data_IF_376995323995
#
_entry.id   IF_376995323995
#
_cell.length_a   1.000
_cell.length_b   1.000
_cell.length_c   1.000
_cell.angle_alpha   90.00
_cell.angle_beta   90.00
_cell.angle_gamma   90.00
#
_symmetry.space_group_name_H-M   'P 1'
#
loop_
_entity.id
_entity.type
_entity.pdbx_description
1 polymer ?
#
# COMPACT_ATOMS: atom_id res chain seq x y z
N UNK A 1 8.93 9.12 4.90
CA UNK A 1 7.61 9.99 4.86
C UNK A 1 7.37 9.10 6.67
N UNK A 2 7.54 10.07 7.53
CA UNK A 2 6.80 9.86 9.08
C UNK A 2 5.58 10.22 9.06
N UNK A 3 4.60 8.91 9.84
CA UNK A 3 3.19 9.30 9.72
C UNK A 3 3.10 9.39 11.08
N UNK A 4 1.66 10.14 11.38
CA UNK A 4 0.70 10.68 12.51
C UNK A 4 0.67 8.80 13.37
N UNK A 5 1.07 9.24 14.90
CA UNK A 5 1.09 8.23 15.73
C UNK A 5 -0.70 7.67 16.22
N UNK A 6 -1.61 9.43 15.81
CA UNK A 6 -2.93 9.09 16.48
C UNK A 6 -3.74 9.18 15.57
N UNK A 7 -3.67 8.38 14.17
CA UNK A 7 -4.88 7.69 13.33
C UNK A 7 -5.30 6.34 13.54
N UNK A 8 -6.48 6.73 13.48
CA UNK A 8 -7.05 5.02 13.52
C UNK A 8 -7.96 5.06 12.33
N UNK A 9 -8.48 3.53 11.52
CA UNK A 9 -9.51 3.40 10.76
C UNK A 9 -10.50 3.53 11.60
N UNK A 10 -11.91 3.68 11.29
CA UNK A 10 -13.15 3.50 11.34
C UNK A 10 -13.41 2.23 12.46
N UNK A 11 -12.43 1.24 12.23
CA UNK A 11 -13.15 0.07 13.36
C UNK A 11 -12.21 0.03 14.10
N UNK A 12 -11.13 0.89 14.52
CA UNK A 12 -10.41 1.52 15.60
C UNK A 12 -9.01 1.01 15.81
N UNK A 13 -8.97 0.29 14.47
CA UNK A 13 -7.55 -0.34 14.30
C UNK A 13 -6.52 1.32 13.42
N UNK A 14 -5.50 1.29 14.42
CA UNK A 14 -4.46 1.91 14.33
C UNK A 14 -3.73 2.41 12.68
N UNK A 15 -3.70 2.76 12.13
CA UNK A 15 -2.97 3.58 11.07
C UNK A 15 -1.59 2.99 11.09
N UNK A 16 -0.81 2.51 9.95
CA UNK A 16 0.54 1.50 9.82
C UNK A 16 1.05 2.19 8.45
N UNK A 17 2.25 1.56 8.43
CA UNK A 17 2.82 2.09 7.13
C UNK A 17 2.59 0.69 6.38
N UNK A 18 2.15 -0.51 7.24
CA UNK A 18 2.00 -1.37 6.33
C UNK A 18 0.70 -1.04 5.81
N UNK A 19 0.13 -0.35 5.99
CA UNK A 19 -1.54 -0.32 5.21
C UNK A 19 -0.85 0.57 3.91
N UNK A 20 -0.08 1.32 4.12
CA UNK A 20 0.75 2.38 2.78
C UNK A 20 1.14 0.84 1.60
N UNK A 21 2.20 0.25 2.41
CA UNK A 21 2.45 -1.22 1.53
C UNK A 21 1.76 -1.94 0.58
N UNK A 22 0.72 -2.13 1.75
CA UNK A 22 -0.53 -2.68 1.35
C UNK A 22 -1.08 -2.32 -0.44
N UNK A 23 -1.02 -1.28 0.04
CA UNK A 23 -1.69 -0.42 -1.20
C UNK A 23 -0.61 -0.42 -2.69
N UNK A 24 0.19 -0.35 -2.26
CA UNK A 24 1.66 -0.05 -2.97
C UNK A 24 1.18 -1.64 -3.68
N UNK A 25 1.32 -2.70 -2.70
CA UNK A 25 1.51 -4.02 -3.34
C UNK A 25 0.18 -4.19 -4.44
N UNK A 26 -0.96 -3.82 -3.86
CA UNK A 26 -2.85 -4.01 -4.59
C UNK A 26 -2.37 -3.70 -5.81
N UNK A 27 -1.83 -2.38 -6.01
CA UNK A 27 -1.93 -1.75 -7.06
C UNK A 27 -0.71 -2.30 -8.42
N UNK A 28 0.34 -2.83 -7.82
CA UNK A 28 1.45 -3.40 -8.58
C UNK A 28 1.41 -4.96 -8.55
N UNK A 29 -0.56 -5.27 -8.17
CA UNK A 29 -0.32 -7.02 -8.13
C UNK A 29 -0.99 -7.16 -9.62
N UNK A 30 -1.36 -6.09 -10.18
CA UNK A 30 -2.38 -6.27 -11.44
C UNK A 30 -3.90 -7.21 -10.79
N UNK A 31 -4.05 -7.56 -9.90
CA UNK A 31 -5.37 -8.15 -9.44
C UNK A 31 -6.49 -6.97 -9.03
N UNK A 32 -6.12 -5.50 -8.91
CA UNK A 32 -7.07 -4.47 -8.35
C UNK A 32 -6.93 -3.83 -9.42
N UNK A 33 -8.28 -4.19 -10.02
CA UNK A 33 -8.58 -3.02 -11.31
C UNK A 33 -8.30 -1.37 -10.60
N UNK A 34 -7.17 -0.53 -11.02
CA UNK A 34 -6.89 0.46 -10.39
C UNK A 34 -6.57 1.66 -11.58
N UNK A 35 -6.35 2.86 -11.85
CA UNK A 35 -6.10 3.68 -12.81
C UNK A 35 -4.71 4.28 -12.11
N UNK A 36 -4.03 3.85 -11.10
CA UNK A 36 -2.65 4.06 -10.47
C UNK A 36 -1.81 3.75 -11.01
N UNK A 37 -1.79 2.63 -12.13
CA UNK A 37 -1.08 1.66 -12.54
C UNK A 37 0.22 2.66 -12.96
N UNK A 38 0.06 3.35 -13.73
CA UNK A 38 1.27 4.89 -14.32
C UNK A 38 2.07 4.96 -12.97
N UNK A 39 2.00 5.10 -11.88
CA UNK A 39 2.59 5.32 -10.56
C UNK A 39 4.06 4.65 -10.77
N UNK A 40 3.90 3.54 -11.16
CA UNK A 40 5.14 2.21 -11.35
C UNK A 40 6.38 2.87 -11.95
N UNK A 41 6.01 3.91 -13.04
CA UNK A 41 6.87 4.30 -14.00
C UNK A 41 7.54 5.21 -13.28
N UNK A 42 7.53 5.85 -12.39
CA UNK A 42 7.82 7.07 -11.52
C UNK A 42 8.73 6.13 -10.28
N UNK A 43 7.99 5.35 -9.68
CA UNK A 43 8.17 4.45 -8.17
C UNK A 43 8.85 3.56 -8.28
N UNK A 44 10.26 3.33 -7.97
CA UNK A 44 10.86 2.20 -7.94
C UNK A 44 10.83 0.88 -7.28
N UNK A 45 10.39 1.41 -5.64
CA UNK A 45 9.95 0.86 -4.49
C UNK A 45 9.39 1.82 -2.96
N UNK A 46 8.69 0.96 -2.08
CA UNK A 46 7.97 1.19 -1.47
C UNK A 46 8.26 0.20 -0.02
N UNK A 47 8.83 0.93 0.83
CA UNK A 47 8.86 0.18 1.94
C UNK A 47 8.45 0.39 3.30
N UNK A 48 8.19 -0.26 4.29
CA UNK A 48 7.72 -0.31 5.21
C UNK A 48 8.51 -0.52 6.55
N UNK A 49 9.57 0.02 6.93
CA UNK A 49 10.47 -0.89 7.76
C UNK A 49 10.27 -0.73 9.11
N UNK A 50 9.11 0.62 9.64
CA UNK A 50 8.51 0.27 10.78
C UNK A 50 7.31 0.86 10.79
N UNK A 51 6.85 0.78 12.12
CA UNK A 51 4.85 0.85 12.11
C UNK A 51 4.45 2.24 11.26
N UNK A 52 5.72 3.62 11.45
CA UNK A 52 5.32 4.97 11.21
C UNK A 52 6.35 5.70 10.31
N UNK A 53 6.93 4.51 9.45
CA UNK A 53 7.88 4.95 8.68
C UNK A 53 7.57 4.26 7.27
N UNK A 54 7.18 5.12 5.96
CA UNK A 54 7.18 4.58 4.74
C UNK A 54 8.42 5.25 3.73
N UNK A 55 9.24 4.45 3.43
CA UNK A 55 10.31 4.93 2.46
C UNK A 55 9.62 4.54 1.11
N UNK A 56 9.38 5.82 -0.05
CA UNK A 56 9.50 5.88 -1.51
C UNK A 56 10.77 6.26 -2.08
N UNK A 57 11.32 4.95 -3.05
CA UNK A 57 12.40 5.13 -3.69
C UNK A 57 11.37 5.23 -5.29
N UNK A 58 12.34 6.36 -5.91
CA UNK A 58 11.95 6.49 -7.34
C UNK A 58 13.33 6.28 -8.17
N UNK A 59 12.60 6.04 -9.67
CA UNK A 59 13.82 5.33 -10.02
C UNK A 59 15.03 6.27 -10.84
N UNK A 60 14.74 7.40 -10.63
CA UNK A 60 15.32 8.79 -11.08
C UNK A 60 15.11 10.10 -10.55
N UNK A 61 15.66 10.94 -9.59
CA UNK A 61 15.44 12.67 -9.48
C UNK A 61 14.32 13.15 -10.61
N UNK A 62 13.17 13.39 -9.80
CA UNK A 62 11.92 13.87 -10.13
C UNK A 62 11.53 14.89 -9.52
N UNK A 63 10.85 16.05 -10.29
CA UNK A 63 10.49 17.09 -9.57
C UNK A 63 8.65 16.85 -9.03
N UNK A 64 8.11 15.86 -9.98
CA UNK A 64 7.16 15.16 -9.57
C UNK A 64 7.13 13.87 -8.10
N UNK A 65 8.67 13.60 -7.85
CA UNK A 65 8.56 12.69 -7.09
C UNK A 65 6.98 12.72 -6.15
N UNK A 66 7.47 14.18 -4.99
CA UNK A 66 6.51 13.81 -3.87
C UNK A 66 4.67 13.77 -4.50
N UNK A 67 4.59 14.45 -5.64
CA UNK A 67 3.64 14.03 -6.38
C UNK A 67 3.09 12.25 -5.90
N UNK A 68 4.04 11.80 -6.58
CA UNK A 68 3.48 10.23 -7.48
C UNK A 68 3.61 9.68 -5.77
N UNK A 69 4.60 9.99 -4.67
CA UNK A 69 4.45 9.09 -3.79
C UNK A 69 3.29 9.63 -2.92
N UNK A 70 2.30 10.72 -2.80
CA UNK A 70 1.16 10.91 -2.62
C UNK A 70 -0.19 10.35 -3.10
N UNK A 71 0.30 9.72 -4.17
CA UNK A 71 -0.76 8.70 -4.81
C UNK A 71 -0.77 7.35 -4.39
N UNK A 72 0.04 6.86 -3.46
CA UNK A 72 -0.32 6.05 -2.69
C UNK A 72 -1.43 6.11 -1.39
N UNK A 73 -2.27 5.56 -1.34
CA UNK A 73 -3.23 6.04 0.08
C UNK A 73 -2.98 4.90 1.08
N UNK A 74 -3.03 5.66 1.78
CA UNK A 74 -2.99 3.98 3.21
C UNK A 74 -4.70 3.49 2.69
N UNK A 75 -4.29 2.15 2.76
CA UNK A 75 -5.43 1.35 2.66
C UNK A 75 -5.58 0.31 3.62
N UNK A 76 -6.78 -0.21 4.51
CA UNK A 76 -6.58 -0.75 6.27
C UNK A 76 -6.42 -1.93 5.39
N UNK A 77 -5.28 -2.68 5.91
CA UNK A 77 -4.82 -3.70 5.84
C UNK A 77 -5.41 -5.38 6.21
N UNK A 78 -6.38 -4.52 7.73
CA UNK A 78 -7.41 -5.20 8.34
C UNK A 78 -8.30 -5.87 7.20
N UNK A 79 -9.41 -5.27 6.64
CA UNK A 79 -9.75 -5.06 5.97
C UNK A 79 -9.34 -6.34 4.56
N UNK A 80 -8.42 -5.80 4.18
CA UNK A 80 -7.83 -6.74 3.01
C UNK A 80 -7.27 -8.23 3.93
N UNK A 81 -7.13 -8.36 4.60
CA UNK A 81 -6.55 -9.79 5.77
C UNK A 81 -8.07 -10.40 5.42
N UNK A 82 -9.13 -9.19 5.56
CA UNK A 82 -10.17 -10.11 5.90
C UNK A 82 -11.12 -11.22 5.08
N UNK A 83 -10.76 -10.00 3.71
CA UNK A 83 -11.34 -10.45 2.51
C UNK A 83 -10.26 -11.83 1.92
N UNK A 84 -9.25 -11.56 2.34
CA UNK A 84 -8.23 -13.22 1.48
C UNK A 84 -8.94 -14.42 2.41
N UNK A 85 -8.85 -13.93 3.81
CA UNK A 85 -9.35 -15.12 4.80
C UNK A 85 -10.88 -15.83 4.18
N UNK A 86 -11.96 -14.48 3.69
CA UNK A 86 -12.67 -15.49 3.16
C UNK A 86 -13.08 -15.89 2.23
N UNK A 87 -12.05 -15.55 0.83
CA UNK A 87 -11.70 -16.29 -0.10
C UNK A 87 -11.03 -17.19 -0.13
N UNK A 88 -10.16 -17.66 1.11
CA UNK A 88 -9.41 -18.94 1.28
C UNK A 88 -10.24 -20.29 0.96
N UNK A 89 -9.45 -20.85 -0.72
CA UNK A 89 -9.53 -21.88 -1.23
C UNK A 89 -10.78 -21.51 -2.32
N UNK A 90 -11.09 -20.26 -2.74
CA UNK A 90 -11.57 -19.79 -3.76
C UNK A 90 -10.93 -19.70 -4.96
N UNK A 91 -11.13 -19.81 -6.27
CA UNK A 91 -10.54 -19.32 -7.44
C UNK A 91 -9.83 -18.14 -7.90
N UNK A 92 -11.03 -17.21 -7.23
CA UNK A 92 -10.39 -16.18 -7.87
C UNK A 92 -8.81 -15.84 -7.06
N UNK A 93 -8.15 -14.43 -7.39
CA UNK A 93 -6.93 -14.13 -7.18
C UNK A 93 -6.96 -13.52 -5.65
N UNK A 94 -6.33 -12.97 -4.91
CA UNK A 94 -6.33 -13.12 -3.75
C UNK A 94 -5.07 -11.58 -4.06
N UNK A 95 -5.52 -10.49 -2.88
CA UNK A 95 -4.83 -9.39 -2.89
C UNK A 95 -3.37 -9.61 -2.14
N UNK A 96 -1.93 -9.26 -2.42
CA UNK A 96 -1.00 -9.50 -2.35
C UNK A 96 -0.53 -8.82 -0.98
N UNK A 97 -0.51 -9.33 0.30
CA UNK A 97 0.05 -8.36 2.01
C UNK A 97 1.38 -8.45 1.88
N UNK A 98 1.50 -7.19 2.59
CA UNK A 98 3.42 -7.10 2.92
C UNK A 98 3.92 -8.36 3.50
N UNK A 99 5.11 -8.69 2.73
CA UNK A 99 6.11 -9.45 3.19
C UNK A 99 5.07 -11.26 3.02
N UNK A 100 4.72 -11.38 2.27
CA UNK A 100 4.43 -12.20 1.45
C UNK A 100 5.19 -13.46 0.35
#
# INVERSE_FOLDING_TARGET
>A
FTLRDDWTWNDGTPVTSADYLYAWNAIMSGVVDTNLGYIADAIANVEAPDPLTVVVTLHQPDCNGLLYASFIPPMPLSAGRMWNRRRRGSILPTIPAPGA
#
